data_IF_515045547187
#
_entry.id   IF_515045547187
#
_cell.length_a   1.000
_cell.length_b   1.000
_cell.length_c   1.000
_cell.angle_alpha   90.00
_cell.angle_beta   90.00
_cell.angle_gamma   90.00
#
_symmetry.space_group_name_H-M   'P 1'
#
loop_
_entity.id
_entity.type
_entity.pdbx_description
1 polymer ?
#
# COMPACT_ATOMS: atom_id res chain seq x y z
N UNK A 1 3.17 1.37 -11.51
CA UNK A 1 4.25 1.83 -10.31
C UNK A 1 3.80 1.16 -9.33
N UNK A 2 5.36 0.41 -8.46
CA UNK A 2 5.06 -0.16 -7.35
C UNK A 2 4.65 0.88 -6.25
N UNK A 3 3.65 0.62 -5.34
CA UNK A 3 2.47 1.80 -4.44
C UNK A 3 3.03 1.40 -3.35
N UNK A 4 3.16 0.36 -2.91
CA UNK A 4 3.81 -0.38 -1.33
C UNK A 4 4.19 -1.66 -1.45
N UNK A 5 4.68 -2.04 -0.47
CA UNK A 5 4.94 -3.37 0.19
C UNK A 5 4.59 -3.80 1.26
N UNK A 6 3.87 -4.82 1.32
CA UNK A 6 2.67 -5.28 2.91
C UNK A 6 2.80 -6.63 2.83
N UNK A 7 2.70 -7.60 4.06
CA UNK A 7 2.80 -8.73 4.48
C UNK A 7 0.96 -9.20 4.58
N UNK A 8 0.43 -10.44 4.14
CA UNK A 8 -0.41 -11.13 4.23
C UNK A 8 -0.62 -12.36 5.16
N UNK A 9 -1.53 -12.16 5.86
CA UNK A 9 -1.27 -13.45 6.13
C UNK A 9 -2.74 -14.29 5.60
N UNK A 10 -3.33 -15.31 5.43
CA UNK A 10 -3.97 -16.42 5.28
C UNK A 10 -5.42 -15.85 5.03
N UNK A 11 -6.23 -15.01 6.26
CA UNK A 11 -6.73 -13.85 6.62
C UNK A 11 -7.10 -12.80 5.82
N UNK A 12 -5.91 -12.39 5.83
CA UNK A 12 -6.01 -11.17 4.59
C UNK A 12 -5.93 -11.08 3.77
N UNK A 13 -5.51 -12.25 3.04
CA UNK A 13 -5.43 -13.15 1.47
C UNK A 13 -7.16 -13.51 1.36
N UNK A 14 -7.70 -14.22 2.01
CA UNK A 14 -8.58 -14.05 2.05
C UNK A 14 -9.46 -13.38 1.70
N UNK A 15 -9.62 -12.14 2.86
CA UNK A 15 -10.52 -11.31 2.59
C UNK A 15 -10.10 -10.20 1.42
N UNK A 16 -8.70 -10.15 0.89
CA UNK A 16 -8.73 -9.37 -0.01
C UNK A 16 -9.70 -9.83 -1.38
N UNK A 17 -9.50 -11.51 -1.35
CA UNK A 17 -10.06 -12.20 -2.57
C UNK A 17 -11.79 -11.80 -2.93
N UNK A 18 -11.84 -11.65 -1.50
CA UNK A 18 -13.65 -12.32 -1.02
C UNK A 18 -14.19 -10.57 -1.56
N UNK A 19 -13.75 -9.16 -0.67
CA UNK A 19 -13.71 -8.48 -1.04
C UNK A 19 -13.26 -7.35 -2.28
N UNK A 20 -12.47 -7.99 -3.07
CA UNK A 20 -11.63 -7.25 -3.88
C UNK A 20 -10.96 -5.90 -3.56
N UNK A 21 -10.80 -5.77 -2.28
CA UNK A 21 -10.11 -4.34 -1.62
C UNK A 21 -8.85 -5.10 -0.73
N UNK A 22 -7.97 -4.60 -0.93
CA UNK A 22 -6.43 -5.10 -0.35
C UNK A 22 -6.41 -4.89 1.14
N UNK A 23 -6.51 -6.07 1.17
CA UNK A 23 -6.58 -6.46 3.25
C UNK A 23 -5.15 -6.63 3.67
N UNK A 24 -4.43 -6.17 4.85
CA UNK A 24 -3.03 -6.70 4.95
C UNK A 24 -2.67 -6.82 6.41
N UNK A 25 -2.12 -7.69 6.77
CA UNK A 25 -1.80 -8.13 7.86
C UNK A 25 -0.69 -7.29 8.61
N UNK A 26 -0.74 -6.60 9.65
CA UNK A 26 0.77 -5.93 10.31
C UNK A 26 1.04 -6.87 11.45
N UNK A 27 2.40 -7.54 10.95
CA UNK A 27 2.81 -8.38 11.92
C UNK A 27 3.26 -7.43 13.64
N UNK A 28 3.52 -6.94 13.73
CA UNK A 28 3.46 -5.45 15.13
C UNK A 28 2.58 -5.47 15.69
N UNK A 29 1.40 -5.19 15.36
CA UNK A 29 -0.07 -5.01 15.78
C UNK A 29 -0.64 -6.14 15.78
N UNK A 30 -0.46 -7.58 15.11
CA UNK A 30 -0.70 -8.85 14.99
C UNK A 30 -2.32 -8.74 14.46
N UNK A 31 -3.02 -8.08 13.75
CA UNK A 31 -4.20 -7.36 13.32
C UNK A 31 -4.47 -7.28 11.99
N UNK A 32 -5.68 -7.50 11.00
CA UNK A 32 -5.91 -7.02 9.76
C UNK A 32 -6.03 -5.81 9.45
N UNK A 33 -5.85 -5.15 8.36
CA UNK A 33 -6.37 -3.75 7.95
C UNK A 33 -6.58 -3.88 6.94
N UNK A 34 -7.53 -3.02 6.22
CA UNK A 34 -7.79 -3.07 4.80
C UNK A 34 -7.21 -1.45 4.67
N UNK A 35 -6.47 -1.45 3.40
CA UNK A 35 -5.86 -0.26 2.97
C UNK A 35 -6.97 0.93 2.69
N UNK A 36 -6.67 1.77 3.71
CA UNK A 36 -7.87 3.05 3.20
C UNK A 36 -8.94 3.12 3.67
N UNK A 37 -9.00 2.30 4.77
CA UNK A 37 -10.55 2.60 5.90
C UNK A 37 -10.30 3.26 6.09
N UNK A 38 -9.07 3.93 7.24
CA UNK A 38 -9.44 5.44 8.03
C UNK A 38 -9.29 6.64 6.73
N UNK A 39 -8.44 6.44 5.90
CA UNK A 39 -8.04 7.72 5.38
C UNK A 39 -9.03 8.02 3.74
N UNK A 40 -9.62 6.70 3.82
CA UNK A 40 -10.54 6.87 2.30
C UNK A 40 -9.69 6.56 1.17
N UNK A 41 -8.00 6.33 1.23
CA UNK A 41 -6.97 5.93 -0.06
C UNK A 41 -7.26 4.44 0.17
N UNK A 42 -8.07 3.49 -0.48
CA UNK A 42 -8.55 2.13 -0.82
C UNK A 42 -7.42 1.94 -1.99
N UNK A 43 -7.44 0.61 -2.00
CA UNK A 43 -6.97 -0.32 -2.98
C UNK A 43 -8.25 -1.34 -3.63
N UNK A 44 -8.51 -0.97 -4.75
CA UNK A 44 -9.23 -1.81 -4.86
C UNK A 44 -8.80 -2.84 -6.24
N UNK A 45 -8.96 -3.99 -5.75
CA UNK A 45 -7.87 -5.52 -6.62
C UNK A 45 -9.06 -5.31 -7.81
N UNK A 46 -7.82 -5.34 -8.84
CA UNK A 46 -8.34 -5.59 -10.69
C UNK A 46 -7.27 -6.61 -10.81
N UNK A 47 -6.52 -7.01 -10.53
CA UNK A 47 -5.47 -8.46 -11.05
C UNK A 47 -4.68 -8.94 -9.89
N UNK A 48 -4.96 -10.05 -10.07
CA UNK A 48 -3.55 -10.87 -8.41
C UNK A 48 -2.77 -11.62 -9.80
N UNK A 49 -1.96 -11.47 -9.33
CA UNK A 49 -0.50 -12.40 -9.59
C UNK A 49 0.01 -13.28 -8.77
N UNK A 50 0.47 -14.31 -8.61
CA UNK A 50 1.79 -15.09 -8.07
C UNK A 50 2.99 -15.44 -8.46
N UNK A 51 3.77 -15.51 -7.74
CA UNK A 51 5.64 -15.60 -8.54
C UNK A 51 5.53 -16.98 -8.71
N UNK A 52 6.57 -17.33 -9.19
CA UNK A 52 7.23 -19.03 -9.58
C UNK A 52 7.04 -19.89 -8.63
N UNK A 53 7.17 -19.54 -7.20
CA UNK A 53 7.27 -20.59 -5.93
C UNK A 53 6.10 -20.42 -4.71
N UNK A 54 5.09 -19.41 -5.17
CA UNK A 54 3.67 -19.14 -4.66
C UNK A 54 4.33 -18.53 -3.34
N UNK A 55 5.17 -17.77 -2.80
CA UNK A 55 4.98 -17.26 -1.52
C UNK A 55 4.93 -15.25 -1.79
N UNK A 56 4.71 -15.09 -3.12
CA UNK A 56 4.82 -13.36 -3.20
C UNK A 56 3.55 -12.97 -4.13
N UNK A 57 2.55 -12.43 -3.51
CA UNK A 57 1.34 -12.04 -4.35
C UNK A 57 1.75 -10.38 -5.30
N UNK A 58 1.53 -10.42 -5.98
CA UNK A 58 1.89 -8.90 -6.64
C UNK A 58 0.00 -8.68 -7.38
N UNK A 59 -0.41 -7.20 -6.13
CA UNK A 59 -1.69 -7.16 -6.31
C UNK A 59 -1.91 -5.41 -7.48
N UNK A 60 -2.67 -5.72 -8.69
CA UNK A 60 -2.52 -4.78 -9.52
C UNK A 60 -4.21 -3.85 -9.37
N UNK A 61 -3.42 -2.86 -8.70
CA UNK A 61 -4.89 -1.89 -8.17
C UNK A 61 -5.23 -0.75 -8.76
N UNK A 62 -6.24 -0.51 -8.60
CA UNK A 62 -7.11 1.07 -8.84
C UNK A 62 -6.88 1.68 -7.34
N UNK A 63 -5.98 2.95 -7.34
CA UNK A 63 -5.51 3.41 -5.89
C UNK A 63 -6.55 4.67 -5.97
N UNK A 64 -7.36 4.70 -5.25
CA UNK A 64 -8.50 5.19 -4.60
C UNK A 64 -8.35 6.58 -4.29
N UNK A 65 -8.27 7.93 -4.06
CA UNK A 65 -7.53 9.14 -3.43
C UNK A 65 -6.08 9.15 -3.66
N UNK A 66 -5.25 8.89 -4.57
CA UNK A 66 -4.20 9.09 -4.99
C UNK A 66 -3.23 8.51 -4.41
N UNK A 67 -3.31 8.45 -2.91
CA UNK A 67 -1.95 8.28 -2.20
C UNK A 67 -2.27 6.49 -1.68
N UNK A 68 -0.81 6.36 -2.26
CA UNK A 68 -0.94 4.89 -0.92
C UNK A 68 0.04 4.93 0.13
N UNK A 69 0.86 6.06 0.53
CA UNK A 69 1.68 6.28 1.44
C UNK A 69 0.79 7.34 2.18
N UNK A 70 0.87 6.79 3.86
CA UNK A 70 0.60 8.02 4.65
C UNK A 70 1.21 9.22 4.88
N UNK A 71 2.13 8.99 4.10
CA UNK A 71 2.63 11.07 4.04
C UNK A 71 2.36 10.95 3.04
N UNK A 72 1.68 11.16 2.59
CA UNK A 72 0.76 11.74 1.25
C UNK A 72 0.95 11.45 -0.07
N UNK A 73 2.11 10.60 0.02
CA UNK A 73 2.91 10.68 -1.14
C UNK A 73 2.19 9.21 -1.82
N UNK A 74 1.88 9.63 -3.81
CA UNK A 74 1.03 8.01 -4.26
C UNK A 74 1.38 6.83 -3.99
N UNK A 75 3.24 6.78 -3.85
CA UNK A 75 3.96 5.75 -3.78
C UNK A 75 4.81 5.68 -2.27
N UNK A 76 5.05 4.50 -1.61
CA UNK A 76 5.70 4.65 -0.69
C UNK A 76 7.19 4.82 -0.92
N UNK A 77 8.05 4.05 -2.36
CA UNK A 77 8.70 4.46 -2.56
C UNK A 77 8.98 5.70 -3.12
N UNK A 78 8.85 6.76 -2.31
CA UNK A 78 9.08 8.13 -3.04
C UNK A 78 10.67 8.57 -2.79
N UNK A 79 11.39 7.83 -2.43
CA UNK A 79 13.10 7.85 -1.86
C UNK A 79 13.59 7.38 -2.45
N UNK A 80 14.40 8.56 -3.48
CA UNK A 80 15.01 7.51 -4.78
C UNK A 80 16.49 7.70 -4.31
N UNK A 81 17.39 6.75 -4.36
CA UNK A 81 18.73 6.42 -4.28
C UNK A 81 19.66 6.93 -5.56
N UNK A 82 19.94 8.24 -5.96
CA UNK A 82 21.07 8.53 -6.64
C UNK A 82 22.19 7.85 -7.04
N UNK A 83 22.97 7.87 -8.11
CA UNK A 83 24.21 7.03 -8.41
C UNK A 83 25.33 7.58 -6.88
N UNK A 84 25.06 8.65 -6.87
CA UNK A 84 26.36 8.96 -5.58
C UNK A 84 25.52 8.56 -4.30
N UNK A 85 24.74 7.89 -4.17
CA UNK A 85 24.72 7.03 -2.72
C UNK A 85 23.51 8.18 -2.04
N UNK A 86 23.44 9.55 -2.88
CA UNK A 86 22.24 10.20 -2.09
C UNK A 86 20.99 10.36 -1.68
N UNK A 87 20.20 10.55 -0.92
CA UNK A 87 18.47 10.13 -1.07
C UNK A 87 18.29 11.22 -1.73
N UNK A 88 17.00 11.76 -2.59
CA UNK A 88 15.90 12.72 -3.37
C UNK A 88 14.37 11.80 -3.00
N UNK A 89 14.43 13.03 -2.34
CA UNK A 89 12.74 13.17 -2.67
C UNK A 89 11.65 13.01 -4.01
N UNK A 90 11.34 12.06 -4.18
CA UNK A 90 10.82 12.10 -5.92
C UNK A 90 8.80 12.46 -5.69
N UNK A 91 8.72 13.48 -6.62
CA UNK A 91 7.34 13.43 -6.34
C UNK A 91 6.67 14.90 -5.26
N UNK A 92 5.25 14.88 -4.84
CA UNK A 92 4.58 15.82 -3.78
C UNK A 92 3.78 14.67 -3.28
N UNK A 93 3.67 15.42 -1.96
CA UNK A 93 2.28 15.00 -1.42
C UNK A 93 1.01 15.55 -1.94
N UNK A 94 0.47 14.32 -1.83
CA UNK A 94 -1.11 14.38 -2.64
C UNK A 94 -2.41 15.21 -0.94
N UNK A 95 -1.81 14.78 -0.14
CA UNK A 95 -2.75 15.20 1.17
C UNK A 95 -1.71 15.45 2.15
N UNK A 96 -2.49 16.78 3.36
CA UNK A 96 -1.90 16.15 4.46
C UNK A 96 -1.63 15.29 5.64
N UNK A 97 -1.26 14.33 6.12
CA UNK A 97 -0.98 13.57 6.93
C UNK A 97 -1.95 14.15 8.25
N UNK A 98 -1.39 15.42 8.65
CA UNK A 98 -2.10 15.74 10.00
C UNK A 98 -3.46 15.72 10.26
N UNK A 99 -3.86 16.62 8.63
CA UNK A 99 -5.41 16.77 8.52
C UNK A 99 -6.05 15.42 8.39
N UNK A 100 -5.53 14.42 7.87
CA UNK A 100 -6.20 13.02 7.25
C UNK A 100 -6.19 12.11 8.83
N UNK A 101 -5.10 11.94 9.41
CA UNK A 101 -5.30 11.30 10.29
C UNK A 101 -5.25 11.75 11.55
N UNK A 102 -5.72 13.18 12.09
CA UNK A 102 -5.85 13.79 13.13
C UNK A 102 -5.31 13.29 14.44
N UNK A 103 -4.08 12.88 14.53
CA UNK A 103 -3.41 12.28 15.89
C UNK A 103 -2.82 13.56 16.41
#
# INVERSE_FOLDING_TARGET
>A
EVLMLAFMNQEAWETTLSTGKATFYSRTRKELWIKGKTSGNMQLVKEVRIDCDDDTVLLKVEQVGGAACHTGHKSCFYKRVDEDGSIKIIGKPLFDPEEVYKK
#
